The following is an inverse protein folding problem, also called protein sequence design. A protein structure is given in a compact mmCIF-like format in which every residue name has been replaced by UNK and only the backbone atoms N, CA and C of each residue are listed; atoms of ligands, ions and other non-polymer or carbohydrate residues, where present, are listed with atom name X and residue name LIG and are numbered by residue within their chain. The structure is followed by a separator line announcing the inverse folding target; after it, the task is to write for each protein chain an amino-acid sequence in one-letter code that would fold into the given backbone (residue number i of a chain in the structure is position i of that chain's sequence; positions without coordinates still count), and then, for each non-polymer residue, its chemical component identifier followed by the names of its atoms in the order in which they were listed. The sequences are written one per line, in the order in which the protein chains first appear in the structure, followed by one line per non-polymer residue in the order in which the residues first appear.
data_IF_592532521087
#
_entry.id   IF_592532521087
#
_cell.length_a   1.000
_cell.length_b   1.000
_cell.length_c   1.000
_cell.angle_alpha   90.00
_cell.angle_beta   90.00
_cell.angle_gamma   90.00
#
_symmetry.space_group_name_H-M   'P 1'
#
loop_
_entity.id
_entity.type
_entity.pdbx_description
1 polymer ?
#
# COMPACT_ATOMS: atom_id res chain seq x y z
N UNK A 1 -4.55 -24.60 81.46
CA UNK A 1 -4.48 -23.44 80.26
C UNK A 1 -5.73 -23.25 80.15
N UNK A 2 -5.79 -21.61 80.68
CA UNK A 2 -6.94 -20.63 80.92
C UNK A 2 -6.70 -20.34 78.73
N UNK A 3 -7.99 -20.73 77.81
CA UNK A 3 -8.44 -20.22 77.13
C UNK A 3 -9.18 -18.65 77.49
N UNK A 4 -8.97 -17.68 76.88
CA UNK A 4 -9.27 -16.56 77.24
C UNK A 4 -10.24 -16.24 75.77
N UNK A 5 -11.47 -16.67 75.60
CA UNK A 5 -12.38 -16.48 74.80
C UNK A 5 -12.45 -14.83 74.34
N UNK A 6 -12.22 -14.75 72.66
CA UNK A 6 -12.59 -13.31 72.27
C UNK A 6 -13.91 -12.42 72.97
N UNK A 7 -14.00 -11.48 72.86
CA UNK A 7 -15.11 -10.22 73.39
C UNK A 7 -15.52 -9.82 72.19
N UNK A 8 -17.16 -9.65 71.98
CA UNK A 8 -17.49 -8.98 71.04
C UNK A 8 -17.09 -7.59 70.71
N UNK A 9 -16.74 -7.17 71.68
CA UNK A 9 -15.97 -5.43 71.18
C UNK A 9 -14.80 -5.95 70.41
N UNK A 10 -13.80 -6.80 70.79
CA UNK A 10 -12.97 -7.18 69.79
C UNK A 10 -13.10 -7.67 68.75
N UNK A 11 -13.87 -8.35 68.34
CA UNK A 11 -14.59 -8.60 66.91
C UNK A 11 -15.50 -7.54 66.28
N UNK A 12 -15.81 -6.73 66.81
CA UNK A 12 -16.51 -5.71 65.65
C UNK A 12 -15.28 -4.75 65.46
N UNK A 13 -14.31 -4.22 66.46
CA UNK A 13 -13.04 -3.63 66.31
C UNK A 13 -12.11 -3.90 64.92
N UNK A 14 -12.17 -5.15 65.06
CA UNK A 14 -11.10 -6.15 64.29
C UNK A 14 -11.61 -6.17 62.70
N UNK A 15 -13.30 -6.36 62.73
CA UNK A 15 -14.03 -6.34 61.26
C UNK A 15 -14.15 -4.91 60.85
N UNK A 16 -14.36 -3.80 61.80
CA UNK A 16 -14.24 -2.39 61.15
C UNK A 16 -12.37 -2.05 60.82
N UNK A 17 -11.48 -2.60 61.34
CA UNK A 17 -10.43 -2.33 61.14
C UNK A 17 -9.94 -2.72 59.90
N UNK A 18 -10.19 -4.12 59.69
CA UNK A 18 -10.00 -5.07 58.51
C UNK A 18 -10.83 -4.83 57.51
N UNK A 19 -12.07 -3.95 57.55
CA UNK A 19 -12.85 -2.98 56.20
C UNK A 19 -12.15 -2.08 56.00
N UNK A 20 -11.59 -1.03 57.35
CA UNK A 20 -11.08 0.24 56.37
C UNK A 20 -9.78 0.31 55.47
N UNK A 21 -9.12 -0.83 56.01
CA UNK A 21 -7.66 -1.58 55.36
C UNK A 21 -7.58 -2.15 53.76
N UNK A 22 -9.08 -3.05 53.92
CA UNK A 22 -9.43 -3.33 52.77
C UNK A 22 -9.91 -2.01 51.39
N UNK A 23 -10.44 -1.39 51.55
CA UNK A 23 -10.93 -0.18 51.03
C UNK A 23 -9.34 0.44 50.78
N UNK A 24 -8.64 0.43 51.63
CA UNK A 24 -7.14 1.74 51.75
C UNK A 24 -6.18 0.70 50.44
N UNK A 25 -6.12 -0.42 50.69
CA UNK A 25 -5.44 -1.46 49.91
C UNK A 25 -6.30 -1.25 48.40
N UNK A 26 -8.04 -1.47 48.06
CA UNK A 26 -8.17 -1.75 47.39
C UNK A 26 -8.18 0.03 46.32
N UNK A 27 -8.41 1.21 46.92
CA UNK A 27 -8.25 2.40 46.21
C UNK A 27 -6.55 3.02 45.77
N UNK A 28 -5.46 2.02 46.72
CA UNK A 28 -4.38 2.14 46.24
C UNK A 28 -3.78 1.34 45.12
N UNK A 29 -4.37 -0.10 44.60
CA UNK A 29 -3.97 -0.97 43.91
C UNK A 29 -4.69 -0.75 42.18
N UNK A 30 -6.03 -0.13 43.01
CA UNK A 30 -6.91 0.28 41.80
C UNK A 30 -5.71 0.94 40.60
N UNK A 31 -5.70 2.09 40.82
CA UNK A 31 -4.91 3.11 40.14
C UNK A 31 -4.10 2.35 38.90
N UNK A 32 -2.88 1.86 39.61
CA UNK A 32 -1.41 1.29 39.03
C UNK A 32 -2.41 0.13 37.70
N UNK A 33 -3.49 -0.97 38.24
CA UNK A 33 -4.17 -1.77 36.96
C UNK A 33 -4.87 -1.16 36.28
N UNK A 34 -5.61 0.49 36.56
CA UNK A 34 -5.74 1.17 35.14
C UNK A 34 -4.90 1.91 34.33
N UNK A 35 -3.65 2.24 35.44
CA UNK A 35 -2.43 2.53 33.99
C UNK A 35 -2.01 1.38 33.21
N UNK A 36 -2.12 0.42 33.62
CA UNK A 36 -1.48 -0.38 32.94
C UNK A 36 -2.60 -1.33 31.59
N UNK A 37 -3.69 -0.73 32.01
CA UNK A 37 -5.16 -1.58 31.26
C UNK A 37 -4.94 0.10 29.76
N UNK A 38 -4.58 1.60 30.38
CA UNK A 38 -4.84 1.78 29.62
C UNK A 38 -3.32 2.27 28.34
N UNK A 39 -2.18 1.64 28.66
CA UNK A 39 -1.12 1.35 28.17
C UNK A 39 -1.01 0.44 27.68
N UNK A 40 -1.56 -0.82 27.67
CA UNK A 40 -1.46 -1.61 27.25
C UNK A 40 -2.64 -1.28 25.84
N UNK A 41 -3.79 -0.54 26.02
CA UNK A 41 -4.67 -0.28 25.02
C UNK A 41 -3.66 0.88 23.62
N UNK A 42 -3.20 2.23 24.82
CA UNK A 42 -2.34 2.89 23.66
C UNK A 42 -1.62 1.91 22.50
N UNK A 43 -0.82 1.04 23.27
CA UNK A 43 0.47 0.38 22.25
C UNK A 43 -0.66 -0.68 21.31
N UNK A 44 -1.24 -1.16 21.18
CA UNK A 44 -2.50 -1.85 20.55
C UNK A 44 -2.73 -0.62 19.66
N UNK A 45 -3.19 0.22 19.62
CA UNK A 45 -3.59 1.39 18.54
C UNK A 45 -2.29 1.96 17.51
N UNK A 46 -1.20 1.92 18.64
CA UNK A 46 0.09 2.25 18.19
C UNK A 46 0.64 1.24 16.82
N UNK A 47 0.50 0.28 17.08
CA UNK A 47 0.73 -1.05 16.25
C UNK A 47 -0.08 -1.15 15.67
N UNK A 48 -1.36 -0.96 15.47
CA UNK A 48 -2.49 -1.17 14.15
C UNK A 48 -1.50 -0.38 13.12
N UNK A 49 -2.16 1.07 14.05
CA UNK A 49 -1.55 2.03 13.22
C UNK A 49 -0.26 1.74 12.32
N UNK A 50 0.69 1.72 13.19
CA UNK A 50 2.37 1.68 12.60
C UNK A 50 1.76 0.71 11.47
N UNK A 51 1.60 -0.75 11.85
CA UNK A 51 1.71 -2.06 10.71
C UNK A 51 0.65 -1.48 9.37
N UNK A 52 -0.45 -0.55 9.21
CA UNK A 52 -0.85 -0.14 8.59
C UNK A 52 -0.37 0.91 7.40
N UNK A 53 0.25 2.07 8.02
CA UNK A 53 1.13 3.22 7.41
C UNK A 53 2.58 2.12 6.88
N UNK A 54 3.31 1.29 7.56
CA UNK A 54 3.99 0.54 7.06
C UNK A 54 3.97 -0.49 5.87
N UNK A 55 3.09 -1.17 5.93
CA UNK A 55 2.22 -1.53 4.35
C UNK A 55 1.43 -1.13 3.33
N UNK A 56 1.24 0.26 3.60
CA UNK A 56 0.68 1.40 2.70
C UNK A 56 2.54 1.90 1.93
N UNK A 57 3.38 2.40 2.77
CA UNK A 57 4.78 3.29 2.66
C UNK A 57 5.42 1.82 1.68
N UNK A 58 5.27 0.53 2.06
CA UNK A 58 5.42 -1.16 1.00
C UNK A 58 5.22 -0.50 -0.09
N UNK A 59 3.73 -0.66 -0.32
CA UNK A 59 2.82 -0.64 -1.59
C UNK A 59 3.25 0.34 -2.56
N UNK A 60 3.48 1.80 -1.70
CA UNK A 60 3.81 3.00 -2.49
C UNK A 60 5.46 2.97 -3.47
N UNK A 61 5.90 1.93 -2.25
CA UNK A 61 7.44 2.21 -3.09
C UNK A 61 7.87 0.88 -4.33
N UNK A 62 6.38 0.33 -4.30
CA UNK A 62 6.53 -0.65 -5.52
C UNK A 62 5.64 0.33 -6.55
N UNK A 63 4.78 1.01 -6.35
CA UNK A 63 4.39 2.07 -7.40
C UNK A 63 4.58 1.91 -8.45
N UNK A 64 4.31 1.68 -10.18
CA UNK A 64 5.05 2.32 -10.74
C UNK A 64 5.09 3.83 -10.99
N UNK A 65 6.43 4.33 -11.57
CA UNK A 65 6.52 5.48 -11.54
C UNK A 65 4.84 6.19 -12.15
N UNK A 66 4.98 7.77 -11.61
CA UNK A 66 3.58 8.34 -11.40
C UNK A 66 2.18 8.15 -11.88
N UNK A 67 1.93 6.84 -11.37
CA UNK A 67 0.87 6.28 -11.29
C UNK A 67 -0.39 6.46 -9.72
N UNK A 68 0.47 7.17 -8.74
CA UNK A 68 0.18 7.11 -7.93
C UNK A 68 -1.13 8.43 -8.31
N UNK A 69 -2.49 8.19 -8.29
CA UNK A 69 -3.77 8.57 -6.99
C UNK A 69 -4.60 8.80 -6.28
N UNK A 70 -4.77 10.08 -5.70
CA UNK A 70 -5.08 10.09 -4.63
C UNK A 70 -6.71 11.04 -4.82
N UNK A 71 -7.94 10.48 -4.25
CA UNK A 71 -9.32 11.47 -4.10
C UNK A 71 -9.86 10.66 -3.49
N UNK A 72 -11.14 11.63 -2.70
CA UNK A 72 -11.85 10.93 -1.70
C UNK A 72 -11.79 9.64 -0.67
N UNK A 73 -10.61 10.45 -0.30
CA UNK A 73 -10.31 9.54 1.07
C UNK A 73 -10.18 8.28 0.48
N UNK A 74 -9.21 7.99 -0.74
CA UNK A 74 -8.99 6.33 -1.25
C UNK A 74 -7.25 7.28 -1.69
N UNK A 75 -6.32 6.09 -2.14
CA UNK A 75 -5.44 6.31 -2.73
C UNK A 75 -5.42 4.82 -3.58
N UNK A 76 -4.60 5.33 -5.12
CA UNK A 76 -4.22 4.08 -5.76
C UNK A 76 -3.23 4.03 -6.73
N UNK A 77 -3.21 3.01 -6.95
CA UNK A 77 -1.67 2.97 -7.85
C UNK A 77 -1.36 1.65 -8.56
N UNK A 78 -0.83 1.50 -9.86
CA UNK A 78 -0.66 0.43 -10.26
C UNK A 78 0.61 -0.14 -9.43
N UNK A 79 0.78 -1.18 -9.16
CA UNK A 79 1.68 -2.40 -8.72
C UNK A 79 2.97 -2.80 -9.30
N UNK A 80 4.11 -2.63 -9.35
CA UNK A 80 4.90 -3.19 -9.85
C UNK A 80 5.23 -5.30 -9.75
N UNK A 81 4.59 -5.61 -10.64
CA UNK A 81 5.46 -6.84 -10.45
C UNK A 81 6.80 -7.22 -11.27
N UNK A 82 7.47 -6.69 -12.01
CA UNK A 82 8.77 -6.51 -12.44
C UNK A 82 8.94 -5.95 -13.39
N UNK A 83 10.24 -5.34 -13.42
CA UNK A 83 11.13 -3.83 -14.03
C UNK A 83 12.22 -4.43 -14.76
N UNK A 84 12.69 -3.49 -15.62
CA UNK A 84 13.86 -4.23 -16.56
C UNK A 84 14.13 -2.78 -17.59
N UNK A 85 15.43 -3.10 -18.08
CA UNK A 85 15.82 -2.59 -18.84
C UNK A 85 15.15 -3.35 -20.64
N UNK A 86 14.97 -2.60 -21.87
CA UNK A 86 14.58 -3.02 -22.91
C UNK A 86 15.57 -2.67 -23.66
N UNK A 87 15.59 -3.48 -25.08
CA UNK A 87 16.30 -2.88 -26.27
C UNK A 87 15.48 -2.61 -27.26
N UNK A 88 15.65 -1.52 -28.01
CA UNK A 88 14.99 -1.12 -29.10
C UNK A 88 14.50 -2.66 -30.15
N UNK A 89 13.35 -2.71 -30.70
CA UNK A 89 12.49 -3.89 -30.97
C UNK A 89 12.14 -3.60 -32.51
N UNK A 90 12.56 -4.98 -33.03
CA UNK A 90 12.19 -4.88 -34.71
C UNK A 90 11.02 -5.79 -35.08
N UNK A 91 9.92 -4.34 -35.38
CA UNK A 91 8.85 -4.89 -35.57
C UNK A 91 8.52 -5.56 -36.79
N UNK A 92 9.65 -5.39 -37.75
CA UNK A 92 10.03 -6.26 -39.04
C UNK A 92 10.88 -6.80 -38.92
N UNK A 93 11.13 -8.24 -39.22
CA UNK A 93 12.61 -8.91 -38.82
C UNK A 93 13.57 -8.37 -39.78
N UNK A 94 13.05 -7.83 -41.02
CA UNK A 94 14.26 -7.14 -41.85
C UNK A 94 14.51 -5.59 -42.17
N UNK A 95 13.58 -5.04 -41.15
CA UNK A 95 13.30 -4.01 -41.00
C UNK A 95 14.44 -3.21 -40.13
N UNK A 96 14.54 -1.54 -39.58
CA UNK A 96 15.61 -0.93 -38.73
C UNK A 96 15.01 -1.45 -37.18
N UNK A 97 15.79 -1.48 -36.38
CA UNK A 97 15.35 -1.19 -34.96
C UNK A 97 14.15 0.12 -34.15
N UNK A 98 13.47 -0.44 -33.55
CA UNK A 98 12.86 0.76 -33.41
C UNK A 98 12.48 1.34 -31.68
N UNK A 99 12.92 2.63 -31.68
CA UNK A 99 12.77 3.28 -30.42
C UNK A 99 11.90 4.01 -30.18
N UNK A 100 10.71 4.47 -29.98
CA UNK A 100 10.34 3.49 -28.86
C UNK A 100 9.69 2.11 -29.26
N UNK A 101 9.81 0.95 -28.68
CA UNK A 101 9.07 -0.38 -29.29
C UNK A 101 8.00 -0.23 -29.84
N UNK A 102 7.52 -0.88 -30.94
CA UNK A 102 6.49 -1.18 -31.26
C UNK A 102 5.99 -2.33 -31.90
N UNK A 103 4.97 -2.96 -31.47
CA UNK A 103 4.01 -4.22 -32.36
C UNK A 103 3.20 -4.04 -33.13
N UNK A 104 3.82 -3.36 -34.27
CA UNK A 104 3.27 -3.35 -36.20
C UNK A 104 3.96 -4.36 -36.64
N UNK A 105 4.71 -5.38 -36.21
CA UNK A 105 4.41 -6.08 -37.10
C UNK A 105 3.37 -7.44 -37.63
N UNK A 106 3.68 -7.91 -38.85
CA UNK A 106 2.62 -8.90 -39.48
C UNK A 106 1.95 -10.27 -38.79
N UNK A 107 3.05 -10.38 -38.44
CA UNK A 107 2.87 -11.32 -37.59
C UNK A 107 1.78 -11.86 -36.04
N UNK A 108 1.77 -12.77 -35.39
CA UNK A 108 0.66 -12.48 -34.41
C UNK A 108 1.50 -12.44 -33.06
N UNK A 109 2.93 -11.98 -33.10
CA UNK A 109 3.91 -11.66 -31.55
C UNK A 109 4.35 -10.73 -31.58
N UNK A 110 4.66 -9.81 -31.08
CA UNK A 110 5.56 -8.88 -30.56
C UNK A 110 6.31 -8.88 -29.19
N UNK A 111 7.61 -8.99 -29.68
CA UNK A 111 8.49 -9.30 -29.17
C UNK A 111 9.42 -7.56 -28.57
N UNK A 112 10.11 -8.13 -27.60
CA UNK A 112 10.75 -7.05 -27.12
C UNK A 112 11.62 -7.51 -26.51
N UNK A 113 13.24 -7.44 -26.59
CA UNK A 113 14.19 -7.86 -25.84
C UNK A 113 14.43 -7.05 -24.49
N UNK A 114 15.32 -8.12 -23.39
CA UNK A 114 15.15 -7.31 -21.71
C UNK A 114 16.85 -7.14 -21.95
N UNK A 115 17.34 -6.38 -21.85
CA UNK A 115 19.07 -5.64 -21.69
C UNK A 115 19.24 -6.80 -20.02
N UNK A 116 18.47 -6.31 -19.01
CA UNK A 116 18.82 -6.85 -17.76
C UNK A 116 18.12 -8.14 -17.21
N UNK A 117 18.91 -9.11 -16.40
CA UNK A 117 18.20 -10.25 -15.58
C UNK A 117 17.22 -9.58 -15.09
N UNK A 118 15.97 -10.49 -14.87
CA UNK A 118 14.84 -10.04 -14.20
C UNK A 118 14.25 -11.08 -13.19
N UNK A 119 14.08 -10.68 -12.04
CA UNK A 119 13.15 -12.06 -11.20
C UNK A 119 11.74 -11.40 -11.02
N UNK A 120 10.96 -12.78 -11.28
CA UNK A 120 11.27 -13.70 -11.21
C UNK A 120 12.07 -14.09 -13.08
N UNK A 121 12.41 -14.83 -13.82
CA UNK A 121 12.96 -15.25 -14.89
C UNK A 121 11.99 -15.34 -15.75
N UNK A 122 10.76 -15.56 -15.55
CA UNK A 122 9.76 -15.95 -16.70
C UNK A 122 8.65 -15.58 -15.98
N UNK A 123 7.37 -15.19 -16.12
CA UNK A 123 6.07 -15.41 -15.80
C UNK A 123 4.97 -15.40 -16.99
N UNK A 124 4.11 -16.27 -16.89
CA UNK A 124 3.00 -16.85 -17.74
C UNK A 124 1.57 -15.67 -17.58
N UNK A 125 2.13 -14.79 -16.64
CA UNK A 125 0.24 -14.01 -16.22
C UNK A 125 0.87 -13.05 -17.58
N UNK A 126 -0.50 -12.50 -17.57
CA UNK A 126 -0.78 -11.25 -18.39
C UNK A 126 -0.63 -9.94 -17.39
N UNK A 127 0.32 -9.14 -17.88
CA UNK A 127 0.94 -7.88 -17.31
C UNK A 127 0.65 -6.52 -18.23
N UNK A 128 0.58 -5.78 -17.85
CA UNK A 128 1.01 -3.93 -18.70
C UNK A 128 2.23 -3.88 -18.60
N UNK A 129 2.70 -3.41 -20.18
CA UNK A 129 3.68 -3.42 -19.85
C UNK A 129 3.68 -1.44 -19.91
N UNK A 130 4.82 -0.79 -19.20
CA UNK A 130 4.41 0.54 -19.10
C UNK A 130 6.00 0.89 -19.98
N UNK A 131 5.67 1.95 -20.14
CA UNK A 131 7.42 2.71 -20.71
C UNK A 131 7.11 3.96 -20.67
N UNK A 132 7.64 4.98 -19.64
CA UNK A 132 7.79 5.81 -20.19
C UNK A 132 6.71 6.94 -19.68
N UNK A 133 6.07 6.70 -18.75
CA UNK A 133 4.50 7.33 -18.22
C UNK A 133 5.20 9.03 -17.70
N UNK A 134 4.26 9.78 -17.90
CA UNK A 134 5.43 11.19 -17.38
C UNK A 134 4.02 11.77 -16.50
N UNK A 135 2.92 11.25 -16.10
CA UNK A 135 1.62 11.67 -15.02
C UNK A 135 0.74 10.44 -15.42
N UNK A 136 -0.49 10.15 -14.13
CA UNK A 136 -1.35 9.30 -14.15
C UNK A 136 -2.37 9.94 -14.68
N UNK A 137 -2.74 10.51 -15.87
CA UNK A 137 -3.25 10.30 -16.66
C UNK A 137 -3.46 9.89 -18.08
N UNK A 138 -1.96 9.65 -18.42
CA UNK A 138 -1.58 9.00 -19.51
C UNK A 138 -2.09 7.31 -19.72
N UNK A 139 -2.13 6.79 -18.02
CA UNK A 139 -2.22 5.66 -17.79
C UNK A 139 -3.96 4.78 -17.93
N UNK A 140 -4.75 5.97 -18.41
CA UNK A 140 -5.91 5.69 -19.03
C UNK A 140 -6.28 5.52 -20.15
N UNK A 141 -5.06 5.86 -21.29
CA UNK A 141 -5.27 5.93 -22.40
C UNK A 141 -5.00 4.86 -23.40
N UNK A 142 -5.78 3.88 -23.35
CA UNK A 142 -5.72 2.37 -23.90
C UNK A 142 -5.32 2.62 -25.59
N UNK A 143 -4.86 3.42 -26.56
CA UNK A 143 -5.12 3.64 -27.45
C UNK A 143 -3.99 2.73 -28.42
N UNK A 144 -4.08 3.06 -29.48
CA UNK A 144 -3.02 2.28 -30.83
C UNK A 144 -1.32 3.41 -30.36
N UNK A 145 -1.51 4.15 -29.66
CA UNK A 145 -0.23 4.94 -29.30
C UNK A 145 -0.55 5.21 -27.93
N UNK A 146 0.40 4.90 -26.89
CA UNK A 146 0.01 4.76 -25.31
C UNK A 146 1.61 4.81 -25.03
N UNK A 147 1.63 4.88 -23.53
CA UNK A 147 2.70 4.88 -22.65
C UNK A 147 2.50 3.44 -21.51
N UNK A 148 1.23 2.66 -21.93
CA UNK A 148 0.61 1.67 -21.54
C UNK A 148 0.19 0.54 -22.54
N UNK A 149 0.22 -0.18 -22.40
CA UNK A 149 0.10 -1.25 -23.38
C UNK A 149 -0.96 -2.27 -22.89
N UNK A 150 -2.30 -3.21 -23.72
CA UNK A 150 -3.08 -3.81 -23.05
C UNK A 150 -2.36 -4.88 -22.14
N UNK A 151 -2.58 -5.48 -21.57
CA UNK A 151 -2.72 -6.67 -20.73
C UNK A 151 -1.98 -7.79 -21.20
N UNK A 152 -1.03 -7.88 -21.93
CA UNK A 152 -0.86 -9.11 -23.04
C UNK A 152 0.56 -9.60 -22.31
N UNK A 153 1.50 -8.32 -21.88
CA UNK A 153 2.61 -8.87 -22.11
C UNK A 153 3.19 -10.32 -20.87
N UNK A 154 3.93 -10.95 -21.78
CA UNK A 154 4.40 -12.11 -20.61
C UNK A 154 6.04 -12.06 -20.82
N UNK A 155 6.67 -12.24 -20.09
CA UNK A 155 8.47 -12.85 -20.50
C UNK A 155 9.12 -14.16 -20.41
N UNK A 156 9.95 -14.52 -20.46
CA UNK A 156 10.30 -15.82 -20.42
C UNK A 156 11.88 -15.57 -21.29
N UNK A 157 13.43 -16.90 -20.54
CA UNK A 157 14.04 -16.02 -21.70
C UNK A 157 14.77 -14.50 -21.99
N UNK A 158 14.69 -13.60 -21.18
CA UNK A 158 14.77 -12.14 -21.41
C UNK A 158 14.51 -11.71 -22.65
N UNK A 159 13.22 -11.97 -22.96
CA UNK A 159 12.50 -11.43 -24.19
C UNK A 159 10.88 -11.06 -23.86
N UNK A 160 10.27 -10.10 -24.05
CA UNK A 160 9.26 -9.64 -23.71
C UNK A 160 8.02 -9.87 -24.57
N UNK A 161 7.21 -10.59 -24.23
CA UNK A 161 5.91 -11.27 -25.40
C UNK A 161 4.57 -11.27 -25.64
N UNK A 162 4.33 -10.45 -26.67
CA UNK A 162 2.48 -10.34 -26.02
C UNK A 162 1.91 -10.44 -27.84
N UNK A 163 0.94 -11.26 -27.59
CA UNK A 163 -0.02 -11.49 -29.08
C UNK A 163 -0.75 -9.83 -28.99
N UNK A 164 -0.24 -8.93 -29.94
CA UNK A 164 -0.50 -7.50 -29.87
C UNK A 164 0.07 -7.01 -31.17
N UNK A 165 -0.63 -6.58 -31.93
CA UNK A 165 -0.42 -5.74 -33.75
C UNK A 165 -1.67 -4.38 -32.95
N UNK A 166 -0.72 -3.72 -34.38
CA UNK A 166 -1.18 -2.35 -34.05
C UNK A 166 -1.54 -1.21 -32.80
N UNK A 167 -0.53 -1.25 -31.95
CA UNK A 167 0.38 -0.97 -30.97
C UNK A 167 1.86 -0.23 -31.02
N UNK A 168 1.55 0.91 -30.49
CA UNK A 168 3.40 2.08 -30.64
C UNK A 168 3.21 2.33 -29.09
N UNK A 169 4.41 2.25 -28.19
CA UNK A 169 4.62 3.11 -27.27
C UNK A 169 4.72 4.91 -27.59
N UNK A 170 4.21 5.51 -27.11
CA UNK A 170 3.91 6.88 -27.20
C UNK A 170 5.66 7.87 -27.20
N UNK A 171 6.46 6.95 -25.94
CA UNK A 171 7.59 7.73 -25.68
C UNK A 171 8.96 6.56 -25.44
N UNK A 172 9.70 7.43 -25.46
CA UNK A 172 11.07 6.04 -25.28
C UNK A 172 11.83 6.24 -24.23
N UNK A 173 12.06 5.54 -23.13
CA UNK A 173 12.64 5.90 -22.22
C UNK A 173 13.92 6.13 -22.34
N UNK A 174 14.18 7.35 -21.62
CA UNK A 174 15.85 7.67 -21.95
C UNK A 174 16.64 6.61 -21.15
N UNK A 175 16.85 6.23 -20.31
CA UNK A 175 17.50 5.07 -19.47
C UNK A 175 16.85 3.45 -19.79
N UNK A 176 15.82 3.34 -21.35
CA UNK A 176 15.34 2.08 -21.74
C UNK A 176 14.67 0.98 -20.39
N UNK A 177 13.95 2.05 -19.44
CA UNK A 177 13.33 1.33 -18.64
C UNK A 177 12.14 0.79 -19.05
N UNK A 178 11.60 -0.25 -18.22
CA UNK A 178 10.04 -0.18 -18.59
C UNK A 178 9.38 -1.21 -17.46
N UNK A 179 8.38 -1.05 -16.94
CA UNK A 179 7.75 -1.66 -16.10
C UNK A 179 6.45 -2.47 -16.45
N UNK A 180 6.47 -3.64 -15.65
CA UNK A 180 5.25 -4.17 -15.85
C UNK A 180 4.29 -4.61 -14.63
N UNK A 181 3.30 -4.46 -15.01
CA UNK A 181 2.27 -4.08 -13.97
C UNK A 181 1.19 -5.11 -13.96
N UNK A 182 0.26 -5.82 -12.73
CA UNK A 182 -0.82 -6.68 -13.26
C UNK A 182 -1.91 -6.65 -12.36
N UNK A 183 -1.66 -5.36 -11.09
CA UNK A 183 -2.82 -5.12 -10.34
C UNK A 183 -2.68 -3.80 -9.82
N UNK A 184 -3.98 -3.05 -9.84
CA UNK A 184 -4.01 -1.71 -9.17
C UNK A 184 -3.94 -1.86 -7.81
N UNK A 185 -3.36 -1.25 -6.69
CA UNK A 185 -3.19 -1.67 -5.41
C UNK A 185 -3.97 -0.24 -4.96
N UNK A 186 -4.98 -0.23 -4.02
CA UNK A 186 -5.64 0.82 -3.36
C UNK A 186 -5.90 0.77 -1.88
N UNK A 187 -5.84 1.62 -1.20
CA UNK A 187 -6.75 1.98 -0.01
C UNK A 187 -7.42 3.00 0.11
N UNK A 188 -8.73 2.20 0.75
CA UNK A 188 -10.39 2.87 1.39
C UNK A 188 -10.27 3.00 2.32
N UNK A 189 -10.43 4.15 2.73
CA UNK A 189 -11.19 4.66 3.93
C UNK A 189 -12.68 4.58 3.97
N UNK A 190 -13.55 3.66 4.38
CA UNK A 190 -15.15 3.65 4.30
C UNK A 190 -16.13 4.50 5.02
N UNK A 191 -15.50 5.45 5.85
CA UNK A 191 -16.36 6.38 6.62
C UNK A 191 -16.65 6.19 7.88
N UNK A 192 -16.84 4.58 7.89
CA UNK A 192 -17.55 3.55 9.05
C UNK A 192 -16.05 3.37 9.90
N UNK A 193 -15.14 3.92 9.82
CA UNK A 193 -13.87 3.88 10.96
C UNK A 193 -13.49 2.54 10.44
N UNK A 194 -13.41 2.50 9.14
CA UNK A 194 -12.40 0.84 8.24
C UNK A 194 -11.58 1.54 7.36
N UNK A 195 -10.42 0.73 7.29
CA UNK A 195 -9.62 1.00 6.28
C UNK A 195 -9.12 -0.80 5.39
N UNK A 196 -9.61 0.03 4.05
CA UNK A 196 -9.54 -1.53 3.24
C UNK A 196 -8.15 -1.29 2.19
N UNK A 197 -7.27 -2.72 2.24
CA UNK A 197 -6.89 -2.70 0.79
C UNK A 197 -7.25 -3.33 -0.25
N UNK A 198 -7.31 -2.29 -1.33
CA UNK A 198 -8.24 -3.09 -2.54
C UNK A 198 -7.20 -3.82 -3.41
N UNK A 199 -7.14 -4.73 -4.21
CA UNK A 199 -6.41 -4.77 -5.56
C UNK A 199 -7.38 -5.31 -6.48
N UNK A 200 -7.23 -5.03 -7.77
CA UNK A 200 -7.94 -4.86 -8.83
C UNK A 200 -7.19 -5.28 -9.92
N UNK A 201 -7.70 -6.49 -10.55
CA UNK A 201 -7.61 -6.61 -11.98
C UNK A 201 -7.62 -5.90 -13.28
N UNK A 202 -8.36 -4.92 -13.01
CA UNK A 202 -8.46 -3.71 -14.01
C UNK A 202 -8.15 -2.85 -13.80
N UNK A 203 -7.73 -1.81 -15.06
CA UNK A 203 -6.47 -0.54 -15.04
C UNK A 203 -7.48 0.34 -14.16
N UNK A 204 -8.74 0.51 -14.03
CA UNK A 204 -9.48 2.14 -13.76
C UNK A 204 -10.21 1.29 -11.92
N UNK A 205 -9.35 0.26 -11.71
CA UNK A 205 -9.58 -0.15 -9.88
C UNK A 205 -10.81 -0.73 -9.70
N UNK A 206 -11.18 -0.87 -10.83
CA UNK A 206 -13.18 -1.29 -10.58
C UNK A 206 -13.13 -3.00 -10.40
N UNK A 207 -14.50 -3.59 -9.51
CA UNK A 207 -14.20 -4.28 -9.12
C UNK A 207 -12.91 -5.38 -8.07
N UNK A 208 -12.58 -4.36 -7.07
CA UNK A 208 -11.48 -4.88 -6.29
C UNK A 208 -12.01 -5.97 -5.62
N UNK A 209 -11.15 -6.70 -5.34
CA UNK A 209 -11.04 -7.78 -3.81
C UNK A 209 -10.72 -6.68 -2.61
N UNK A 210 -11.11 -6.71 -1.50
CA UNK A 210 -11.06 -5.92 -0.50
C UNK A 210 -10.58 -6.94 0.67
N UNK A 211 -9.69 -6.08 1.52
CA UNK A 211 -9.49 -7.05 2.93
C UNK A 211 -8.91 -5.76 3.92
N UNK A 212 -9.48 -5.97 5.19
CA UNK A 212 -9.66 -5.19 6.46
C UNK A 212 -8.42 -5.00 6.66
N UNK A 213 -7.91 -3.61 6.88
CA UNK A 213 -6.22 -3.48 7.42
C UNK A 213 -6.48 -2.84 8.97
N UNK A 214 -7.48 -1.61 9.26
CA UNK A 214 -7.82 -1.31 10.26
C UNK A 214 -9.33 -1.36 10.65
N UNK A 215 -9.58 -0.97 11.81
CA UNK A 215 -10.88 -1.31 11.82
C UNK A 215 -11.42 0.08 13.05
N UNK A 216 -10.93 0.55 13.52
CA UNK A 216 -10.83 1.93 14.66
C UNK A 216 -10.53 3.00 14.06
N UNK A 217 -10.72 3.42 12.95
CA UNK A 217 -10.03 4.74 12.48
C UNK A 217 -11.31 5.61 12.99
N UNK A 218 -11.16 6.75 13.58
CA UNK A 218 -11.46 7.98 14.32
C UNK A 218 -12.63 8.42 13.05
N UNK A 219 -13.71 9.27 13.09
CA UNK A 219 -13.96 10.13 12.57
C UNK A 219 -13.47 11.25 11.30
N UNK A 220 -13.29 10.91 10.36
CA UNK A 220 -12.02 12.02 9.74
C UNK A 220 -10.82 12.12 10.00
N UNK A 221 -10.40 10.76 10.43
CA UNK A 221 -9.06 10.06 11.01
C UNK A 221 -7.75 9.97 9.82
N UNK A 222 -8.57 9.22 8.55
CA UNK A 222 -8.13 8.83 7.17
C UNK A 222 -7.54 9.54 6.71
N UNK A 223 -6.42 9.98 6.37
CA UNK A 223 -6.24 11.11 5.09
C UNK A 223 -4.67 10.90 4.52
N UNK A 224 -5.02 10.81 3.29
CA UNK A 224 -4.02 11.02 2.02
C UNK A 224 -3.76 12.25 1.20
N UNK A 225 -2.46 12.53 1.06
CA UNK A 225 -2.10 14.00 0.49
C UNK A 225 -0.98 13.38 -0.19
N UNK A 226 -0.97 13.73 -1.85
CA UNK A 226 0.09 13.54 -2.64
C UNK A 226 0.32 14.67 -3.24
N UNK A 227 1.95 15.22 -3.02
CA UNK A 227 2.54 16.05 -3.66
C UNK A 227 3.34 15.82 -4.63
N UNK A 228 2.72 15.58 -6.07
CA UNK A 228 3.35 15.25 -7.36
C UNK A 228 4.72 15.80 -7.57
N UNK A 229 6.18 15.16 -7.58
CA UNK A 229 7.08 15.69 -7.98
C UNK A 229 7.01 16.84 -9.16
N UNK A 230 8.45 17.76 -8.81
CA UNK A 230 8.66 18.14 -9.99
C UNK A 230 10.46 17.86 -10.23
N UNK A 231 10.88 19.04 -11.73
CA UNK A 231 11.94 18.85 -11.69
C UNK A 231 13.38 19.05 -10.95
N UNK A 232 12.99 19.44 -9.86
CA UNK A 232 13.93 19.57 -8.31
C UNK A 232 13.05 19.21 -7.37
N UNK A 233 12.28 18.28 -6.85
CA UNK A 233 11.42 17.80 -5.94
C UNK A 233 10.82 16.69 -6.13
N UNK A 234 11.36 15.67 -5.55
CA UNK A 234 11.02 14.19 -5.70
C UNK A 234 9.45 13.99 -5.42
N UNK A 235 8.41 13.31 -5.73
CA UNK A 235 6.93 13.19 -5.38
C UNK A 235 7.05 12.73 -4.00
N UNK A 236 6.20 13.21 -3.19
CA UNK A 236 6.37 12.50 -1.73
C UNK A 236 4.24 12.42 -1.60
N UNK A 237 4.38 11.36 -0.50
CA UNK A 237 2.69 10.98 -0.57
C UNK A 237 2.71 11.23 1.14
N UNK A 238 2.00 11.90 1.91
CA UNK A 238 2.03 11.78 3.36
C UNK A 238 0.47 11.08 3.51
N UNK A 239 0.97 10.30 4.74
CA UNK A 239 0.14 9.27 4.91
C UNK A 239 -0.44 9.37 6.27
N UNK A 240 -1.87 9.76 7.06
CA UNK A 240 -2.09 10.03 8.05
C UNK A 240 -3.52 9.44 8.95
N UNK A 241 -3.11 8.31 9.76
CA UNK A 241 -4.20 7.53 10.61
C UNK A 241 -4.20 7.98 11.98
N UNK A 242 -5.58 8.42 11.94
CA UNK A 242 -5.42 8.58 13.95
C UNK A 242 -6.65 7.44 13.99
N UNK A 243 -6.43 6.51 15.25
CA UNK A 243 -7.16 5.63 15.75
C UNK A 243 -7.85 5.95 17.13
N UNK A 244 -9.34 5.73 16.94
CA UNK A 244 -9.81 5.72 18.17
C UNK A 244 -10.69 4.54 19.39
N UNK A 245 -10.08 4.06 20.66
CA UNK A 245 -10.82 2.92 20.46
C UNK A 245 -11.33 2.99 22.47
N UNK A 246 -12.11 2.93 23.28
CA UNK A 246 -12.53 3.35 24.36
C UNK A 246 -11.85 4.28 25.14
N UNK A 247 -12.29 5.93 24.06
CA UNK A 247 -12.13 7.20 24.99
C UNK A 247 -10.41 7.27 24.41
N UNK A 248 -9.68 6.36 24.10
CA UNK A 248 -7.88 6.65 23.77
C UNK A 248 -7.98 6.85 22.35
N UNK A 249 -6.99 7.91 21.95
CA UNK A 249 -7.18 8.32 20.92
C UNK A 249 -5.80 8.95 20.33
N UNK A 250 -4.79 8.04 19.42
CA UNK A 250 -3.60 8.12 18.55
C UNK A 250 -3.87 8.46 17.27
N UNK A 251 -2.93 9.34 17.17
CA UNK A 251 -2.90 10.03 15.51
C UNK A 251 -1.11 9.76 15.24
N UNK A 252 -0.86 9.01 13.87
CA UNK A 252 0.67 8.86 13.33
C UNK A 252 0.36 9.21 11.86
N UNK A 253 1.20 10.04 11.54
CA UNK A 253 1.92 10.15 10.49
C UNK A 253 3.07 9.42 9.57
N UNK A 254 2.88 9.20 8.14
CA UNK A 254 4.00 8.76 7.59
C UNK A 254 4.03 9.17 5.90
N UNK A 255 5.30 9.87 6.04
CA UNK A 255 5.51 10.68 4.95
C UNK A 255 6.45 9.47 4.27
N UNK A 256 6.24 9.70 2.37
CA UNK A 256 6.77 8.78 2.04
C UNK A 256 7.50 8.92 0.62
N UNK A 257 8.95 8.87 0.45
CA UNK A 257 8.93 10.09 -1.20
C UNK A 257 8.55 8.76 -2.00
N UNK A 258 8.02 8.95 -3.85
CA UNK A 258 7.86 8.13 -4.32
C UNK A 258 8.37 8.77 -5.76
N UNK A 259 9.33 7.28 -5.98
CA UNK A 259 10.18 6.92 -7.13
C UNK A 259 9.75 7.36 -8.57
N UNK A 260 9.57 8.54 -8.69
CA UNK A 260 9.19 8.53 -10.35
C UNK A 260 10.07 8.90 -11.21
N UNK A 261 10.69 7.69 -11.40
CA UNK A 261 11.95 7.61 -12.75
C UNK A 261 11.19 6.33 -13.79
N UNK A 262 10.27 6.95 -14.21
CA UNK A 262 9.96 6.24 -15.55
C UNK A 262 10.72 5.88 -16.65
#
# INVERSE_FOLDING_TARGET
MSQHGFTLVELVMVIALAGLVAVMVGAVMSRPMQGFVDQSRRAELVDKASVALQRMARDVRLAVPNSLTVGAGQMQMLSIAAAGRYRANLPDAAGPLTDPPQCTQAGPTCSIDILSPMTPAASSDQHWLIIYNTDASELGGGGALSVISPKAFTWSAGVLSAALQNFRFKYASPQRRFYLAREVVGYRCDGAGRLWREVSGNLNGSSPSAALVVDSIAPGGCAFSYDPGTSTRGALITLRLTLTQDAETISLLQQVHVDNAP
#
